data_IF_557763373632
#
_entry.id   IF_557763373632
#
_cell.length_a   1.000
_cell.length_b   1.000
_cell.length_c   1.000
_cell.angle_alpha   90.00
_cell.angle_beta   90.00
_cell.angle_gamma   90.00
#
_symmetry.space_group_name_H-M   'P 1'
#
loop_
_entity.id
_entity.type
_entity.pdbx_description
1 polymer ?
#
# COMPACT_ATOMS: atom_id res chain seq x y z
N UNK A 1 12.67 -13.66 7.30
CA UNK A 1 12.25 -12.04 7.80
C UNK A 1 10.98 -12.11 8.75
N UNK A 2 11.95 -11.13 9.37
CA UNK A 2 10.52 -10.74 10.68
C UNK A 2 9.09 -10.33 9.87
N UNK A 3 9.39 -9.46 9.16
CA UNK A 3 8.28 -9.00 8.13
C UNK A 3 8.60 -9.46 6.88
N UNK A 4 8.02 -9.68 5.88
CA UNK A 4 8.27 -9.95 4.45
C UNK A 4 6.58 -8.87 3.64
N UNK A 5 6.89 -7.71 3.11
CA UNK A 5 6.23 -6.86 2.51
C UNK A 5 6.36 -6.76 1.11
N UNK A 6 4.81 -6.64 0.66
CA UNK A 6 4.27 -6.65 -0.76
C UNK A 6 3.61 -5.84 -1.00
N UNK A 7 3.23 -4.94 -2.36
CA UNK A 7 1.81 -3.85 -2.58
C UNK A 7 1.37 -5.23 -3.99
N UNK A 8 -0.18 -5.44 -3.09
CA UNK A 8 -1.21 -6.53 -3.64
C UNK A 8 -1.85 -5.78 -4.76
N UNK A 9 -1.04 -5.48 -5.76
CA UNK A 9 -2.01 -3.96 -6.75
C UNK A 9 -2.67 -4.86 -7.66
N UNK A 10 -4.16 -5.89 -7.20
CA UNK A 10 -4.76 -6.59 -7.62
C UNK A 10 -5.60 -6.83 -7.03
N UNK A 11 -6.90 -7.05 -7.66
CA UNK A 11 -7.82 -7.79 -6.61
C UNK A 11 -8.01 -8.93 -6.15
N UNK A 12 -8.56 -9.70 -6.01
CA UNK A 12 -8.86 -11.19 -5.60
C UNK A 12 -10.37 -11.96 -5.72
N UNK A 13 -11.14 -11.47 -6.80
CA UNK A 13 -12.52 -11.46 -6.56
C UNK A 13 -13.16 -12.69 -7.60
N UNK A 14 -12.95 -13.85 -7.16
CA UNK A 14 -13.24 -14.97 -7.92
C UNK A 14 -15.08 -15.11 -8.32
N UNK A 15 -15.58 -14.86 -7.13
CA UNK A 15 -17.28 -14.66 -7.49
C UNK A 15 -17.49 -13.57 -8.27
N UNK A 16 -17.19 -11.65 -7.97
CA UNK A 16 -17.50 -11.19 -8.36
C UNK A 16 -17.05 -9.96 -9.25
N UNK A 17 -15.75 -11.41 -9.80
CA UNK A 17 -14.85 -10.64 -10.93
C UNK A 17 -15.69 -10.26 -12.27
N UNK A 18 -15.06 -8.87 -13.06
CA UNK A 18 -15.53 -8.42 -14.35
C UNK A 18 -14.46 -9.18 -15.29
N UNK A 19 -14.94 -10.23 -15.73
CA UNK A 19 -13.62 -10.81 -17.51
C UNK A 19 -13.23 -9.87 -18.62
N UNK A 20 -12.11 -9.72 -18.67
CA UNK A 20 -11.72 -9.40 -20.45
C UNK A 20 -11.49 -7.68 -20.55
N UNK A 21 -11.86 -7.06 -19.20
CA UNK A 21 -11.35 -5.55 -19.44
C UNK A 21 -9.52 -4.79 -19.46
N UNK A 22 -9.28 -4.53 -20.85
CA UNK A 22 -7.95 -4.25 -20.07
C UNK A 22 -7.47 -3.48 -19.50
N UNK A 23 -6.55 -3.81 -18.73
CA UNK A 23 -5.81 -3.38 -17.05
C UNK A 23 -6.88 -3.23 -15.79
N UNK A 24 -8.14 -3.86 -16.39
CA UNK A 24 -8.68 -4.45 -15.13
C UNK A 24 -8.69 -5.46 -14.44
N UNK A 25 -7.48 -5.40 -13.50
CA UNK A 25 -6.71 -7.10 -13.04
C UNK A 25 -7.88 -7.58 -11.79
N UNK A 26 -7.76 -8.89 -11.83
CA UNK A 26 -8.00 -9.58 -10.94
C UNK A 26 -7.54 -11.07 -11.09
N UNK A 27 -6.89 -11.26 -9.92
CA UNK A 27 -5.98 -12.24 -9.03
C UNK A 27 -6.60 -14.01 -8.61
N UNK A 28 -5.69 -14.89 -9.25
CA UNK A 28 -6.51 -16.03 -9.12
C UNK A 28 -6.90 -16.25 -7.45
N UNK A 29 -7.92 -17.05 -7.23
CA UNK A 29 -8.00 -17.24 -5.96
C UNK A 29 -6.77 -17.93 -5.26
N UNK A 30 -6.07 -19.02 -6.00
CA UNK A 30 -5.41 -19.77 -5.11
C UNK A 30 -4.13 -18.38 -4.90
N UNK A 31 -3.99 -17.14 -5.41
CA UNK A 31 -3.26 -16.36 -4.87
C UNK A 31 -2.55 -15.96 -3.52
N UNK A 32 -3.20 -16.04 -2.53
CA UNK A 32 -3.12 -15.48 -0.83
C UNK A 32 -2.46 -17.00 -0.57
N UNK A 33 -3.20 -18.01 -0.37
CA UNK A 33 -2.16 -19.27 -0.21
C UNK A 33 -0.64 -19.50 -0.74
N UNK A 34 -0.33 -19.22 -1.98
CA UNK A 34 0.69 -19.18 -2.62
C UNK A 34 1.76 -18.05 -2.02
N UNK A 35 1.10 -16.67 -2.04
CA UNK A 35 1.92 -15.62 -0.79
C UNK A 35 2.13 -16.25 0.49
N UNK A 36 1.20 -17.04 1.38
CA UNK A 36 1.56 -16.93 2.52
C UNK A 36 2.46 -18.16 2.34
N UNK A 37 2.67 -19.02 1.36
CA UNK A 37 3.53 -20.20 1.42
C UNK A 37 4.52 -19.84 0.81
N UNK A 38 5.29 -18.45 0.18
CA UNK A 38 6.39 -18.05 0.15
C UNK A 38 6.85 -17.09 1.20
N UNK A 39 6.14 -16.67 2.50
CA UNK A 39 6.40 -16.49 3.28
C UNK A 39 6.17 -14.80 3.82
N UNK A 40 5.53 -14.35 2.92
CA UNK A 40 4.59 -12.93 2.41
C UNK A 40 4.09 -12.77 4.35
N UNK A 41 4.22 -11.90 4.60
CA UNK A 41 3.82 -11.50 5.85
C UNK A 41 2.35 -10.25 6.07
N UNK A 42 2.85 -9.17 4.97
CA UNK A 42 2.04 -8.19 5.58
C UNK A 42 2.03 -7.03 3.62
N UNK A 43 0.66 -7.55 3.49
CA UNK A 43 0.39 -6.65 2.13
C UNK A 43 -0.03 -5.28 2.11
N UNK A 44 0.61 -4.17 1.23
CA UNK A 44 -0.64 -3.13 1.43
C UNK A 44 -1.65 -3.66 -0.09
N UNK A 45 -2.66 -3.17 0.50
CA UNK A 45 -3.90 -3.25 -0.45
C UNK A 45 -4.39 -1.42 -1.03
N UNK A 46 -3.79 -0.74 -0.74
CA UNK A 46 -3.85 0.76 -1.26
C UNK A 46 -3.21 1.23 -2.33
N UNK A 47 -3.78 1.41 -3.26
CA UNK A 47 -3.37 1.22 -5.32
C UNK A 47 -4.61 1.95 -5.89
N UNK A 48 -3.85 2.30 -6.97
CA UNK A 48 -4.80 2.54 -8.00
C UNK A 48 -5.61 1.31 -8.10
N UNK A 49 -5.23 0.03 -8.40
CA UNK A 49 -6.04 -1.10 -9.18
C UNK A 49 -6.73 -1.76 -7.70
N UNK A 50 -7.21 -1.56 -6.46
CA UNK A 50 -7.80 -2.21 -5.09
C UNK A 50 -9.40 -2.32 -6.02
N UNK A 51 -10.02 -1.56 -6.54
CA UNK A 51 -11.29 -0.96 -6.95
C UNK A 51 -11.46 -1.48 -8.35
N UNK A 52 -10.54 -2.31 -9.09
CA UNK A 52 -10.81 -3.06 -10.41
C UNK A 52 -12.33 -3.75 -10.52
N UNK A 53 -12.23 -4.57 -9.58
CA UNK A 53 -13.45 -5.28 -9.22
C UNK A 53 -14.13 -5.13 -8.23
N UNK A 54 -14.77 -3.57 -8.23
CA UNK A 54 -15.56 -2.72 -7.49
C UNK A 54 -15.57 -3.24 -6.13
N UNK A 55 -16.40 -2.57 -5.50
CA UNK A 55 -16.56 -2.61 -4.04
C UNK A 55 -16.84 -3.91 -3.70
N UNK A 56 -17.19 -4.76 -3.96
CA UNK A 56 -17.24 -6.36 -3.65
C UNK A 56 -16.12 -6.99 -3.69
N UNK A 57 -15.11 -6.64 -4.85
CA UNK A 57 -14.09 -7.09 -5.03
C UNK A 57 -13.28 -6.64 -4.11
N UNK A 58 -13.36 -5.04 -3.45
CA UNK A 58 -12.70 -5.12 -2.11
C UNK A 58 -12.85 -6.17 -1.20
N UNK A 59 -14.71 -6.34 -0.74
CA UNK A 59 -14.58 -7.46 0.61
C UNK A 59 -13.89 -8.64 0.21
N UNK A 60 -14.02 -9.25 -1.12
CA UNK A 60 -13.82 -10.66 -1.76
C UNK A 60 -11.90 -10.83 -1.16
N UNK A 61 -11.62 -10.01 -1.77
CA UNK A 61 -10.10 -10.15 -1.19
C UNK A 61 -9.45 -9.75 0.18
N UNK A 62 -10.24 -8.89 1.53
CA UNK A 62 -10.11 -8.82 2.32
C UNK A 62 -10.40 -10.19 2.61
N UNK A 63 -11.03 -10.78 2.68
CA UNK A 63 -11.58 -12.38 2.93
C UNK A 63 -11.06 -13.38 2.83
N UNK A 64 -10.33 -13.13 1.46
CA UNK A 64 -9.22 -13.72 0.82
C UNK A 64 -8.12 -14.35 1.88
N UNK A 65 -7.80 -12.82 2.04
CA UNK A 65 -6.35 -12.42 2.73
C UNK A 65 -6.75 -12.85 4.44
N UNK A 66 -7.55 -12.75 4.90
CA UNK A 66 -8.05 -13.07 6.33
C UNK A 66 -7.85 -14.53 6.61
N UNK A 67 -8.88 -15.07 5.41
CA UNK A 67 -8.84 -16.54 5.66
C UNK A 67 -7.36 -17.53 5.60
N UNK A 68 -6.51 -16.68 4.92
CA UNK A 68 -5.34 -17.32 5.01
C UNK A 68 -4.05 -16.65 6.47
N UNK A 69 -5.09 -15.88 6.95
CA UNK A 69 -3.97 -15.00 7.64
C UNK A 69 -2.65 -14.13 7.37
N UNK A 70 -3.11 -13.77 5.98
CA UNK A 70 -2.26 -12.73 5.68
C UNK A 70 -2.53 -11.42 5.99
N UNK A 71 -1.52 -10.66 6.49
CA UNK A 71 -1.57 -9.23 7.20
C UNK A 71 -1.85 -8.09 6.52
N UNK A 72 -2.90 -7.22 6.07
CA UNK A 72 -3.20 -6.64 5.15
C UNK A 72 -3.37 -4.89 6.07
N UNK A 73 -3.26 -3.96 5.47
CA UNK A 73 -3.02 -2.31 5.54
C UNK A 73 -3.84 -1.91 3.98
N UNK A 74 -4.39 -0.85 3.99
CA UNK A 74 -4.78 0.43 3.22
C UNK A 74 -6.07 0.39 2.72
N UNK A 75 -7.05 -1.09 2.66
CA UNK A 75 -7.98 -0.88 2.58
C UNK A 75 -8.63 -1.98 3.75
N UNK A 76 -9.74 -1.65 3.11
CA UNK A 76 -11.13 -2.28 4.93
C UNK A 76 -12.51 -1.79 3.88
N UNK A 77 -13.40 -3.14 5.18
CA UNK A 77 -14.84 -2.96 4.85
C UNK A 77 -15.29 -1.85 5.49
N UNK A 78 -14.67 -0.78 5.85
CA UNK A 78 -15.26 0.64 6.44
C UNK A 78 -13.95 1.40 6.60
N UNK A 79 -14.65 2.52 6.54
CA UNK A 79 -13.41 3.65 6.63
C UNK A 79 -12.29 3.76 7.47
N UNK A 80 -12.58 3.41 8.98
CA UNK A 80 -12.37 2.89 10.01
C UNK A 80 -11.19 1.49 10.06
N UNK A 81 -12.06 0.78 9.59
CA UNK A 81 -11.16 -0.79 8.96
C UNK A 81 -9.68 0.27 8.43
N UNK A 82 -10.20 0.79 7.17
CA UNK A 82 -8.83 1.04 6.13
C UNK A 82 -8.34 2.01 7.24
N UNK A 83 -8.56 2.59 8.06
CA UNK A 83 -7.26 4.16 8.42
C UNK A 83 -6.59 3.35 9.84
N UNK A 84 -7.23 2.16 10.21
CA UNK A 84 -6.54 1.23 11.37
C UNK A 84 -5.24 1.10 10.76
N UNK A 85 -4.20 1.58 11.72
CA UNK A 85 -2.19 1.23 11.54
C UNK A 85 -2.53 -0.51 12.32
N UNK A 86 -1.87 -0.89 11.41
CA UNK A 86 -1.46 -2.65 12.05
C UNK A 86 -0.18 -2.59 12.74
N UNK A 87 -0.65 -2.92 14.02
CA UNK A 87 0.73 -2.73 15.01
C UNK A 87 1.08 -4.44 15.37
N UNK A 88 2.53 -4.97 14.71
CA UNK A 88 2.76 -5.75 15.18
C UNK A 88 4.12 -5.88 16.47
N UNK A 89 3.89 -6.84 16.81
CA UNK A 89 4.77 -6.99 18.29
C UNK A 89 6.27 -7.89 17.02
N UNK A 90 7.42 -6.96 17.28
CA UNK A 90 8.39 -8.24 16.22
C UNK A 90 9.61 -8.34 17.40
N UNK A 91 10.13 -9.14 18.22
CA UNK A 91 11.03 -9.44 18.72
C UNK A 91 11.21 -8.21 20.21
N UNK A 92 10.19 -7.86 20.55
CA UNK A 92 10.29 -6.81 21.48
C UNK A 92 9.92 -5.36 20.84
N UNK A 93 10.17 -5.47 19.39
CA UNK A 93 9.65 -4.00 18.96
C UNK A 93 8.20 -3.78 18.48
N UNK A 94 7.36 -2.25 18.58
CA UNK A 94 5.80 -2.21 18.32
C UNK A 94 6.47 -1.67 16.65
N UNK A 95 6.20 -2.73 16.12
CA UNK A 95 5.90 -1.65 14.67
C UNK A 95 4.91 -1.16 14.15
N UNK A 96 4.33 -0.54 13.37
CA UNK A 96 3.32 0.14 12.78
C UNK A 96 3.48 0.45 11.26
N UNK A 97 2.15 -0.20 10.90
CA UNK A 97 2.51 -0.42 9.67
C UNK A 97 1.22 -0.06 9.35
N UNK A 98 1.32 1.11 8.00
CA UNK A 98 0.20 1.77 7.53
C UNK A 98 0.29 1.47 5.80
N UNK A 99 -0.73 1.66 5.20
CA UNK A 99 -0.55 2.04 3.48
C UNK A 99 -1.78 3.15 2.91
N UNK A 100 -1.08 3.65 2.40
CA UNK A 100 -2.31 5.00 1.34
C UNK A 100 -1.55 4.78 -0.33
N UNK A 101 -2.47 5.53 -0.94
CA UNK A 101 -2.51 5.18 -2.43
C UNK A 101 -3.13 6.96 -2.59
N UNK A 102 -2.39 7.58 -3.58
CA UNK A 102 -2.35 8.86 -4.27
C UNK A 102 -3.15 8.62 -5.71
N UNK A 103 -3.39 8.04 -6.03
CA UNK A 103 -4.07 7.14 -7.46
C UNK A 103 -5.16 6.30 -7.51
N UNK A 104 -6.48 6.66 -8.00
CA UNK A 104 -7.22 5.65 -8.32
C UNK A 104 -7.84 5.74 -9.28
N UNK A 105 -8.11 4.50 -9.77
CA UNK A 105 -8.91 4.76 -11.67
C UNK A 105 -9.92 4.32 -11.20
N UNK A 106 -10.56 4.62 -10.16
CA UNK A 106 -12.05 4.71 -10.42
C UNK A 106 -12.45 5.70 -9.62
N UNK A 107 -13.80 6.40 -10.01
CA UNK A 107 -14.22 7.45 -9.83
C UNK A 107 -15.14 6.98 -7.84
N UNK A 108 -14.82 8.28 -7.44
CA UNK A 108 -14.74 7.57 -5.45
C UNK A 108 -15.91 8.50 -4.98
N UNK A 109 -16.34 9.46 -5.80
CA UNK A 109 -17.06 10.41 -5.93
C UNK A 109 -18.74 10.30 -5.09
N UNK A 110 -18.77 10.04 -4.13
CA UNK A 110 -20.21 9.66 -3.15
C UNK A 110 -19.75 8.31 -2.32
N UNK A 111 -18.92 8.24 -2.31
CA UNK A 111 -18.11 6.72 -1.33
C UNK A 111 -18.21 6.49 -0.33
N UNK A 112 -18.79 7.49 0.47
CA UNK A 112 -18.89 7.35 2.31
C UNK A 112 -19.44 6.29 2.50
N UNK A 113 -20.21 5.29 2.34
CA UNK A 113 -20.50 3.90 2.70
C UNK A 113 -20.33 2.62 2.10
N UNK A 114 -19.19 2.62 1.39
CA UNK A 114 -18.48 1.58 0.83
C UNK A 114 -17.27 1.18 0.93
N UNK A 115 -16.76 0.10 0.83
CA UNK A 115 -15.31 -0.56 1.20
C UNK A 115 -14.47 0.66 0.86
N UNK A 116 -13.57 1.25 2.08
CA UNK A 116 -12.65 1.60 1.63
C UNK A 116 -11.42 1.89 1.17
N UNK A 117 -10.77 2.50 0.40
CA UNK A 117 -9.29 2.14 0.16
C UNK A 117 -8.76 3.36 0.57
N UNK A 118 -7.46 4.25 1.35
CA UNK A 118 -7.43 4.84 2.06
C UNK A 118 -6.57 6.30 1.35
N UNK A 119 -6.76 6.93 0.98
CA UNK A 119 -6.13 7.75 0.40
C UNK A 119 -4.70 8.76 0.65
N UNK A 120 -3.85 8.89 0.20
CA UNK A 120 -2.64 9.63 0.51
C UNK A 120 -3.51 11.21 0.59
N UNK A 121 -3.73 11.99 1.68
CA UNK A 121 -4.09 13.30 1.34
C UNK A 121 -2.56 13.75 2.13
N UNK A 122 -2.46 14.66 1.21
CA UNK A 122 -1.31 15.63 1.92
C UNK A 122 -1.64 16.44 3.42
N UNK A 123 -2.88 16.30 3.46
CA UNK A 123 -3.33 16.79 4.56
C UNK A 123 -3.36 16.35 6.06
N UNK A 124 -4.39 16.83 6.91
CA UNK A 124 -4.23 16.88 8.55
C UNK A 124 -4.54 15.14 8.68
N UNK A 125 -5.17 14.90 7.86
CA UNK A 125 -5.79 13.32 8.22
C UNK A 125 -4.87 12.07 8.04
N UNK A 126 -4.23 12.36 7.19
CA UNK A 126 -2.87 11.29 7.19
C UNK A 126 -1.81 11.34 8.13
N UNK A 127 -1.07 12.70 8.21
CA UNK A 127 -0.24 12.62 9.15
C UNK A 127 -0.57 12.65 10.13
N UNK A 128 -1.63 13.21 10.73
CA UNK A 128 -2.31 12.84 12.34
C UNK A 128 -2.49 11.58 12.56
N UNK A 129 -3.07 10.67 11.67
CA UNK A 129 -2.87 8.70 11.89
C UNK A 129 -0.97 9.05 11.49
N UNK A 130 -0.39 9.04 10.72
CA UNK A 130 1.15 8.75 11.47
C UNK A 130 1.62 9.07 12.73
N UNK A 131 1.17 10.01 12.65
CA UNK A 131 1.63 10.72 14.31
C UNK A 131 1.22 9.78 15.74
N UNK A 132 -0.14 9.71 15.28
CA UNK A 132 -0.62 8.20 16.15
C UNK A 132 -0.09 7.46 16.12
N UNK A 133 0.54 6.45 15.12
CA UNK A 133 1.37 5.60 15.26
C UNK A 133 2.16 5.68 15.74
N UNK A 134 3.32 7.21 15.28
CA UNK A 134 4.72 6.71 15.93
C UNK A 134 4.06 7.09 18.01
N UNK A 135 3.18 7.55 18.34
CA UNK A 135 3.26 7.28 19.50
C UNK A 135 3.16 6.41 20.36
N UNK A 136 2.31 5.41 19.53
CA UNK A 136 1.89 3.89 19.79
C UNK A 136 3.07 2.84 19.40
N UNK A 137 3.92 2.89 18.68
CA UNK A 137 5.20 2.49 18.13
C UNK A 137 6.20 2.42 18.01
N UNK A 138 7.53 1.71 18.32
CA UNK A 138 8.89 2.11 18.15
C UNK A 138 9.15 2.32 16.86
N UNK A 139 8.36 1.28 15.71
CA UNK A 139 9.02 1.61 14.36
C UNK A 139 7.94 1.90 13.59
N UNK A 140 7.84 2.75 12.72
CA UNK A 140 6.47 3.51 11.50
C UNK A 140 6.77 3.06 10.61
N UNK A 141 6.48 2.11 9.79
CA UNK A 141 6.62 1.77 8.54
C UNK A 141 5.46 2.34 7.66
N UNK A 142 5.38 2.88 6.63
CA UNK A 142 4.04 3.15 5.54
C UNK A 142 4.94 2.86 4.11
N UNK A 143 3.42 2.62 3.89
CA UNK A 143 3.37 1.83 2.08
C UNK A 143 3.20 3.42 1.85
N UNK A 144 3.53 3.53 0.18
CA UNK A 144 2.69 4.30 -0.41
C UNK A 144 2.83 4.19 -1.78
N UNK A 145 1.30 4.32 -2.83
CA UNK A 145 1.51 4.02 -4.29
C UNK A 145 0.68 5.18 -4.67
N UNK A 146 2.12 6.06 -5.43
CA UNK A 146 2.22 7.28 -5.85
C UNK A 146 3.23 7.71 -7.31
N UNK A 147 3.49 8.86 -7.30
CA UNK A 147 4.06 9.34 -8.47
C UNK A 147 3.35 8.63 -10.17
N UNK A 148 4.61 8.98 -10.86
CA UNK A 148 4.34 8.55 -12.63
C UNK A 148 5.09 7.34 -12.99
N UNK A 149 4.36 6.43 -13.79
CA UNK A 149 4.75 5.16 -14.11
C UNK A 149 6.12 5.33 -15.14
N UNK A 150 6.73 4.32 -15.08
CA UNK A 150 8.35 4.33 -15.66
C UNK A 150 8.86 5.59 -15.95
N UNK A 151 9.10 6.23 -14.59
CA UNK A 151 10.15 7.57 -14.30
C UNK A 151 10.60 6.85 -13.14
N UNK A 152 12.01 6.98 -13.38
CA UNK A 152 13.10 6.96 -12.34
C UNK A 152 13.22 7.88 -11.61
N UNK A 153 13.17 8.56 -11.92
CA UNK A 153 13.31 9.87 -10.58
C UNK A 153 12.11 10.26 -10.03
N UNK A 154 11.67 10.66 -8.67
CA UNK A 154 10.54 11.03 -8.02
C UNK A 154 10.51 12.04 -8.14
N UNK A 155 8.94 12.25 -8.54
CA UNK A 155 8.54 14.02 -8.70
C UNK A 155 8.61 14.94 -7.18
N UNK A 156 8.48 16.13 -7.53
CA UNK A 156 8.62 16.98 -6.55
C UNK A 156 7.86 16.28 -5.78
N UNK A 157 6.45 15.99 -6.07
CA UNK A 157 4.90 15.94 -5.18
C UNK A 157 5.66 14.46 -4.20
N UNK A 158 6.21 13.33 -4.76
CA UNK A 158 6.35 12.28 -3.88
C UNK A 158 7.86 12.57 -2.66
N UNK A 159 8.36 13.68 -3.00
CA UNK A 159 10.02 14.18 -2.31
C UNK A 159 9.10 14.99 -0.73
N UNK A 160 8.18 15.91 -1.48
CA UNK A 160 7.59 16.70 -0.48
C UNK A 160 6.39 16.37 0.63
N UNK A 161 5.46 14.99 -0.06
CA UNK A 161 5.18 14.09 0.70
C UNK A 161 6.13 13.03 1.55
N UNK A 162 6.65 12.40 1.34
CA UNK A 162 8.07 11.74 1.74
C UNK A 162 8.69 12.44 3.13
N UNK A 163 9.08 14.38 3.08
CA UNK A 163 9.29 14.88 3.76
C UNK A 163 8.34 14.95 4.48
N UNK A 164 7.07 15.30 4.59
CA UNK A 164 6.15 15.68 5.00
C UNK A 164 5.30 14.24 6.62
N UNK A 165 5.91 13.20 6.00
CA UNK A 165 5.64 11.84 6.12
C UNK A 165 6.68 11.28 7.61
N UNK A 166 7.88 11.81 7.37
CA UNK A 166 9.13 11.52 7.79
C UNK A 166 8.82 12.64 8.88
N UNK A 167 8.50 14.53 8.87
CA UNK A 167 8.06 14.87 9.94
C UNK A 167 7.04 14.34 10.60
N UNK A 168 5.96 13.87 9.96
CA UNK A 168 4.94 12.97 11.20
C UNK A 168 5.41 11.84 11.77
N UNK A 169 6.70 11.21 11.58
CA UNK A 169 6.97 9.90 12.42
C UNK A 169 7.44 8.90 11.43
N UNK A 170 7.24 8.53 10.35
CA UNK A 170 7.58 7.76 9.56
C UNK A 170 9.42 7.46 9.65
N UNK A 171 9.70 6.49 9.66
CA UNK A 171 10.97 5.61 9.87
C UNK A 171 11.20 5.02 8.27
N UNK A 172 10.51 4.37 8.15
CA UNK A 172 10.75 3.71 6.92
C UNK A 172 9.71 4.24 5.70
N UNK A 173 9.95 4.81 4.41
CA UNK A 173 8.65 4.48 3.62
C UNK A 173 9.18 3.90 2.37
N UNK A 174 7.89 2.53 1.67
CA UNK A 174 8.26 2.17 0.57
C UNK A 174 7.35 2.52 -0.25
N UNK A 175 7.85 2.73 -1.31
CA UNK A 175 6.96 3.92 -2.71
C UNK A 175 6.90 2.48 -3.84
N UNK A 176 5.58 2.24 -4.63
CA UNK A 176 5.28 1.49 -5.71
C UNK A 176 4.54 2.54 -6.30
N UNK A 177 4.29 2.42 -7.84
CA UNK A 177 3.09 2.64 -8.42
C UNK A 177 4.73 2.38 -10.50
N UNK A 178 5.80 3.36 -10.08
CA UNK A 178 6.45 3.41 -10.73
C UNK A 178 6.56 2.42 -12.24
N UNK A 179 6.53 1.20 -11.32
CA UNK A 179 6.99 0.13 -11.71
C UNK A 179 8.13 -0.23 -12.51
N UNK A 180 9.16 0.87 -11.90
CA UNK A 180 10.56 0.68 -11.84
C UNK A 180 11.50 1.07 -10.79
N UNK A 181 12.51 0.64 -10.34
CA UNK A 181 13.12 1.61 -9.63
C UNK A 181 13.53 2.49 -9.04
N UNK A 182 13.11 3.42 -8.62
CA UNK A 182 13.89 4.74 -8.05
C UNK A 182 14.48 5.14 -6.26
N UNK A 183 15.35 5.90 -6.74
CA UNK A 183 16.44 5.94 -5.42
C UNK A 183 15.91 5.54 -3.69
N UNK A 184 16.46 4.59 -3.33
CA UNK A 184 16.25 4.75 -1.65
C UNK A 184 17.31 5.92 -0.88
N UNK A 185 16.64 6.57 -0.57
CA UNK A 185 17.19 7.79 0.21
C UNK A 185 16.96 8.03 1.49
N UNK A 186 18.11 8.70 2.40
CA UNK A 186 17.77 8.99 3.68
C UNK A 186 16.94 10.41 3.50
N UNK A 187 15.90 10.56 4.39
CA UNK A 187 15.13 12.47 3.93
C UNK A 187 15.35 12.66 5.37
N UNK A 188 15.64 14.07 5.71
CA UNK A 188 15.46 14.91 7.30
C UNK A 188 14.84 15.55 6.94
N UNK A 189 13.92 15.85 7.67
CA UNK A 189 12.17 16.67 7.96
C UNK A 189 11.90 16.70 9.35
N UNK A 190 12.03 17.71 9.61
CA UNK A 190 10.97 18.03 11.20
C UNK A 190 11.57 17.76 12.00
N UNK A 191 13.62 17.63 12.07
CA UNK A 191 14.25 16.87 13.13
C UNK A 191 14.33 15.93 13.10
N UNK A 192 13.88 14.73 12.02
CA UNK A 192 13.60 13.44 12.30
C UNK A 192 14.52 13.17 10.86
N UNK A 193 14.75 11.92 10.93
CA UNK A 193 15.21 10.81 9.65
C UNK A 193 14.82 9.97 9.13
N UNK A 194 14.17 9.28 7.87
CA UNK A 194 13.66 8.08 7.72
C UNK A 194 14.06 7.71 6.52
N UNK A 195 13.98 6.64 6.23
CA UNK A 195 14.38 6.12 5.09
C UNK A 195 13.42 6.03 3.97
N UNK A 196 13.81 6.29 2.93
CA UNK A 196 12.76 5.94 1.98
C UNK A 196 13.02 5.77 0.54
N UNK A 197 12.64 4.17 0.08
CA UNK A 197 12.57 3.76 -1.27
C UNK A 197 11.24 4.21 -2.38
N UNK A 198 11.49 5.40 -2.47
CA UNK A 198 10.08 5.89 -3.33
C UNK A 198 9.56 5.05 -4.81
N UNK A 199 10.49 3.89 -5.03
CA UNK A 199 9.75 2.92 -5.95
C UNK A 199 10.80 1.21 -5.88
N UNK A 200 9.83 0.39 -5.37
CA UNK A 200 10.56 -0.92 -5.19
C UNK A 200 10.61 -1.68 -6.79
N UNK A 201 9.99 -1.31 -7.30
CA UNK A 201 9.76 -1.38 -8.85
C UNK A 201 8.37 -2.63 -8.80
N UNK A 202 8.57 -3.65 -10.19
CA UNK A 202 8.04 -4.98 -9.92
C UNK A 202 8.64 -6.15 -9.51
N UNK A 203 8.04 -6.81 -8.78
CA UNK A 203 8.85 -8.02 -8.03
C UNK A 203 7.51 -9.09 -8.78
N UNK A 204 6.37 -9.43 -9.32
CA UNK A 204 6.08 -10.06 -10.66
C UNK A 204 5.18 -9.34 -10.52
N UNK A 205 5.08 -9.06 -12.59
CA UNK A 205 4.02 -8.60 -13.00
C UNK A 205 4.11 -9.21 -14.60
N UNK A 206 3.11 -8.96 -15.24
CA UNK A 206 2.72 -9.36 -16.23
C UNK A 206 3.11 -8.38 -17.86
N UNK A 207 3.94 -7.24 -17.47
CA UNK A 207 4.02 -5.97 -18.21
C UNK A 207 5.39 -6.70 -19.13
N UNK A 208 5.56 -6.98 -20.17
CA UNK A 208 5.92 -7.56 -21.45
C UNK A 208 7.06 -6.79 -21.78
N UNK A 209 7.10 -5.47 -21.53
CA UNK A 209 8.15 -4.45 -22.16
C UNK A 209 9.36 -4.62 -21.06
N UNK A 210 10.27 -5.55 -22.33
CA UNK A 210 11.42 -6.21 -22.21
C UNK A 210 12.86 -4.67 -21.58
N UNK A 211 12.37 -3.43 -21.68
CA UNK A 211 13.12 -2.48 -21.46
C UNK A 211 12.39 -2.01 -19.79
N UNK A 212 11.50 -2.15 -19.40
CA UNK A 212 10.87 -2.04 -18.04
C UNK A 212 11.41 -3.06 -17.18
N UNK A 213 12.22 -2.71 -16.26
CA UNK A 213 12.74 -3.38 -15.18
C UNK A 213 11.87 -3.67 -14.02
#
# INVERSE_FOLDING_TARGET
>A
ADVAFGNLETPIAPTSGRPGVPFVFNAPESLPEALKRAGWTWLSTANNHAYDQGPKGILETLERLDGVGLLHTGSGRTRAEAERPLILDRKGLRVALLAFTDLFNADLNGCEERPWVRPLSAELETLATVKAARAAADVVVVSVHWGEEYHHRPSPRQQEAAAALVTAGADLILGHHPHVLQPVSWVEAGGRRGLVAYSLGNFISNQDRTWRP
#
